data_IF_784091057394
#
_entry.id   IF_784091057394
#
_cell.length_a   1.000
_cell.length_b   1.000
_cell.length_c   1.000
_cell.angle_alpha   90.00
_cell.angle_beta   90.00
_cell.angle_gamma   90.00
#
_symmetry.space_group_name_H-M   'P 1'
#
loop_
_entity.id
_entity.type
_entity.pdbx_description
1 polymer ?
#
# COMPACT_ATOMS: atom_id res chain seq x y z
N UNK A 1 2.92 9.50 -10.63
CA UNK A 1 3.81 10.50 -11.20
C UNK A 1 3.91 12.05 -10.41
N UNK A 2 4.91 11.61 -9.58
CA UNK A 2 5.97 11.99 -8.34
C UNK A 2 5.69 13.46 -8.70
N UNK A 3 5.13 14.54 -7.89
CA UNK A 3 5.19 15.76 -8.12
C UNK A 3 6.63 16.54 -7.75
N UNK A 4 7.30 17.07 -8.21
CA UNK A 4 8.21 17.86 -8.06
C UNK A 4 8.26 19.40 -8.03
N UNK A 5 8.54 19.87 -6.44
CA UNK A 5 8.34 21.49 -6.86
C UNK A 5 9.47 21.52 -6.30
N UNK A 6 9.83 22.52 -7.13
CA UNK A 6 11.47 23.13 -7.54
C UNK A 6 11.40 24.16 -6.51
N UNK A 7 10.52 24.99 -6.04
CA UNK A 7 10.62 26.02 -5.35
C UNK A 7 10.89 25.88 -3.79
N UNK A 8 10.34 24.55 -3.44
CA UNK A 8 10.29 24.20 -1.89
C UNK A 8 11.39 23.02 -1.75
N UNK A 9 11.84 23.12 -2.60
CA UNK A 9 12.48 21.64 -2.71
C UNK A 9 11.73 20.73 -2.58
N UNK A 10 10.68 20.17 -2.64
CA UNK A 10 10.08 19.32 -2.10
C UNK A 10 9.88 18.12 -3.36
N UNK A 11 9.74 16.50 -3.13
CA UNK A 11 9.24 15.71 -3.74
C UNK A 11 8.33 15.07 -3.38
N UNK A 12 6.76 15.08 -3.77
CA UNK A 12 5.48 14.50 -2.97
C UNK A 12 5.77 13.16 -3.70
N UNK A 13 5.66 11.66 -3.05
CA UNK A 13 5.15 10.33 -3.91
C UNK A 13 4.12 10.29 -3.22
N UNK A 14 3.54 9.24 -4.16
CA UNK A 14 2.27 8.54 -3.43
C UNK A 14 1.83 6.97 -3.61
N UNK A 15 2.07 6.77 -2.26
CA UNK A 15 2.05 5.02 -2.34
C UNK A 15 0.61 4.72 -1.89
N UNK A 16 0.20 3.52 -2.13
CA UNK A 16 -0.94 3.14 -2.25
C UNK A 16 -1.39 1.61 -1.60
N UNK A 17 -1.64 1.35 -0.57
CA UNK A 17 -1.53 0.15 0.19
C UNK A 17 -3.67 -0.31 -0.58
N UNK A 18 -3.52 -1.55 -1.29
CA UNK A 18 -4.01 -2.06 -1.75
C UNK A 18 -4.27 -4.05 -1.66
N UNK A 19 -5.73 -4.26 -1.65
CA UNK A 19 -5.69 -5.47 -0.88
C UNK A 19 -7.25 -5.81 -0.76
N UNK A 20 -7.91 -6.43 0.10
CA UNK A 20 -9.27 -6.98 0.49
C UNK A 20 -9.95 -6.51 1.71
N UNK A 21 -10.91 -6.31 2.05
CA UNK A 21 -11.44 -5.75 3.06
C UNK A 21 -10.75 -6.39 4.35
N UNK A 22 -10.85 -6.11 5.82
CA UNK A 22 -10.35 -6.12 6.70
C UNK A 22 -9.17 -7.22 6.32
N UNK A 23 -7.84 -6.76 5.23
CA UNK A 23 -6.30 -7.23 5.08
C UNK A 23 -5.40 -7.27 6.34
N UNK A 24 -6.06 -5.84 6.62
CA UNK A 24 -4.58 -4.80 7.57
C UNK A 24 -3.87 -3.85 7.04
N UNK A 25 -4.83 -3.53 5.58
CA UNK A 25 -3.86 -1.91 5.23
C UNK A 25 -4.18 -0.45 5.64
N UNK A 26 -5.09 -0.22 7.06
CA UNK A 26 -5.45 0.29 7.99
C UNK A 26 -3.94 0.18 9.16
N UNK A 27 -4.15 -1.00 9.32
CA UNK A 27 -3.18 -1.59 10.58
C UNK A 27 -1.74 -1.11 10.19
N UNK A 28 -1.24 -1.41 9.08
CA UNK A 28 0.19 -0.90 9.16
C UNK A 28 0.32 0.85 8.49
N UNK A 29 -1.04 1.37 7.92
CA UNK A 29 -0.66 2.81 8.31
C UNK A 29 0.00 3.38 10.14
N UNK A 30 -1.38 2.50 10.64
CA UNK A 30 -1.56 2.95 12.36
C UNK A 30 0.02 2.75 12.83
N UNK A 31 0.34 1.48 12.02
CA UNK A 31 1.83 0.98 12.63
C UNK A 31 2.58 1.58 12.21
N UNK A 32 3.20 2.23 11.29
CA UNK A 32 4.18 3.34 10.61
C UNK A 32 3.58 4.68 11.65
N UNK A 33 2.09 5.01 11.75
CA UNK A 33 2.13 6.20 12.53
C UNK A 33 2.87 6.06 14.23
N UNK A 34 2.09 5.07 14.48
CA UNK A 34 3.06 5.02 15.66
C UNK A 34 4.20 4.68 16.27
N UNK A 35 5.25 4.55 15.11
CA UNK A 35 6.60 4.66 15.29
C UNK A 35 7.76 5.22 14.25
N UNK A 36 6.68 6.12 13.27
CA UNK A 36 7.98 7.45 12.93
C UNK A 36 8.06 8.12 13.91
N UNK A 37 9.13 9.12 14.11
CA UNK A 37 9.37 10.15 15.06
C UNK A 37 8.19 11.73 14.39
N UNK A 38 7.63 11.61 15.92
CA UNK A 38 6.30 13.11 15.72
C UNK A 38 7.14 14.31 14.63
N UNK A 39 8.46 14.36 14.26
CA UNK A 39 8.87 15.94 13.62
C UNK A 39 8.89 15.17 11.99
N UNK A 40 8.83 13.69 11.66
CA UNK A 40 8.68 13.09 9.96
C UNK A 40 7.21 12.74 9.95
N UNK A 41 6.17 13.15 10.47
CA UNK A 41 4.70 12.50 10.32
C UNK A 41 3.64 13.67 9.85
N UNK A 42 2.74 14.08 9.08
CA UNK A 42 1.28 14.77 9.68
C UNK A 42 0.88 13.95 10.68
N UNK A 43 -0.85 14.45 10.19
CA UNK A 43 -1.68 14.30 10.99
C UNK A 43 -2.46 12.49 10.28
N UNK A 44 -2.14 11.57 10.82
CA UNK A 44 -2.95 10.68 10.15
C UNK A 44 -4.48 11.02 10.27
N UNK A 45 -5.32 10.93 9.14
CA UNK A 45 -6.91 10.81 8.54
C UNK A 45 -7.14 9.56 8.36
N UNK A 46 -8.25 9.68 8.78
CA UNK A 46 -9.27 8.09 8.33
C UNK A 46 -10.49 8.30 8.16
N UNK A 47 -10.55 8.16 7.04
CA UNK A 47 -12.75 8.59 6.96
C UNK A 47 -13.06 7.28 6.96
N UNK A 48 -13.66 6.91 8.24
CA UNK A 48 -14.67 5.78 8.41
C UNK A 48 -15.91 5.97 8.87
N UNK A 49 -16.47 5.75 8.42
CA UNK A 49 -18.33 5.62 8.75
C UNK A 49 -18.57 4.57 10.48
N UNK A 50 -19.80 4.93 10.90
CA UNK A 50 -19.88 4.52 12.26
C UNK A 50 -20.39 3.10 11.99
N UNK A 51 -20.60 2.77 11.27
CA UNK A 51 -21.14 1.36 10.75
C UNK A 51 -19.93 0.26 10.11
N UNK A 52 -19.03 1.09 8.93
CA UNK A 52 -17.87 0.10 8.50
C UNK A 52 -16.67 0.98 8.87
N UNK A 53 -15.72 0.49 9.12
CA UNK A 53 -14.25 0.74 9.39
C UNK A 53 -13.64 1.97 8.39
N UNK A 54 -13.51 1.28 6.90
CA UNK A 54 -12.58 2.73 6.36
C UNK A 54 -13.87 2.53 4.99
N UNK A 55 -14.77 3.78 4.94
CA UNK A 55 -15.90 4.23 3.73
C UNK A 55 -15.22 4.24 2.16
N UNK A 56 -13.71 5.67 3.02
CA UNK A 56 -13.41 5.86 1.75
C UNK A 56 -11.89 5.64 1.86
N UNK A 57 -10.68 6.21 2.88
CA UNK A 57 -9.56 5.97 2.98
C UNK A 57 -8.96 6.16 4.06
N UNK A 58 -7.62 5.73 4.31
CA UNK A 58 -6.76 6.19 5.66
C UNK A 58 -5.82 7.09 4.79
N UNK A 59 -4.84 8.13 5.29
CA UNK A 59 -3.86 9.25 4.87
C UNK A 59 -3.07 9.56 5.56
N UNK A 60 -2.02 9.26 5.42
CA UNK A 60 -0.91 9.59 6.27
C UNK A 60 0.30 10.53 5.54
N UNK A 61 0.64 11.29 5.54
CA UNK A 61 2.05 11.65 5.16
C UNK A 61 3.02 11.54 6.26
N UNK A 62 4.11 11.03 5.59
CA UNK A 62 5.51 11.27 5.84
C UNK A 62 6.93 11.59 5.35
N UNK A 63 7.92 12.09 6.32
CA UNK A 63 8.84 12.41 5.33
C UNK A 63 10.11 11.31 5.72
N UNK A 64 10.65 11.06 4.22
CA UNK A 64 11.95 9.94 4.46
C UNK A 64 12.81 10.27 4.03
N UNK A 65 12.98 11.73 4.75
CA UNK A 65 14.65 12.24 4.59
C UNK A 65 14.94 12.86 3.21
N UNK A 66 16.10 13.29 2.59
CA UNK A 66 16.26 14.04 1.18
C UNK A 66 17.10 13.07 0.50
N UNK A 67 16.41 13.34 -0.54
CA UNK A 67 17.12 12.62 -2.27
C UNK A 67 17.31 13.93 -2.83
N UNK A 68 18.54 13.78 -3.73
CA UNK A 68 19.38 14.73 -4.16
C UNK A 68 19.47 16.41 -4.06
N UNK A 69 19.12 16.51 -2.40
CA UNK A 69 18.76 17.94 -2.03
C UNK A 69 17.30 18.54 -1.96
N UNK A 70 16.83 17.38 -2.06
CA UNK A 70 15.12 17.57 -1.96
C UNK A 70 14.59 16.48 -0.86
N UNK A 71 13.49 17.64 -0.28
CA UNK A 71 13.13 16.71 0.85
C UNK A 71 11.71 15.98 0.33
N UNK A 72 11.95 14.62 0.54
CA UNK A 72 11.20 13.72 -0.11
C UNK A 72 10.04 13.35 1.20
N UNK A 73 8.38 13.54 0.70
CA UNK A 73 7.17 13.10 1.08
C UNK A 73 6.48 12.42 1.02
N UNK A 74 6.28 11.29 1.76
CA UNK A 74 5.63 9.85 1.07
C UNK A 74 3.98 10.34 1.65
N UNK A 75 2.96 10.45 0.88
CA UNK A 75 1.41 10.15 1.03
C UNK A 75 1.49 8.76 0.94
N UNK A 76 0.64 8.36 2.18
CA UNK A 76 0.48 6.91 1.80
C UNK A 76 -0.72 6.80 2.08
N UNK A 77 -1.81 6.02 1.20
CA UNK A 77 -3.13 6.37 1.24
C UNK A 77 -3.35 4.25 1.56
N UNK A 78 -4.57 4.55 2.02
CA UNK A 78 -5.37 2.78 1.81
C UNK A 78 -6.90 2.56 1.15
N UNK A 79 -6.73 1.92 0.58
CA UNK A 79 -8.23 1.55 -0.71
C UNK A 79 -9.34 1.18 0.15
N UNK A 80 -10.61 1.65 0.07
CA UNK A 80 -11.97 0.67 1.21
C UNK A 80 -11.77 -0.50 0.51
N UNK A 81 -11.69 -1.63 1.24
CA UNK A 81 -11.35 -3.20 1.27
C UNK A 81 -12.63 -3.58 0.65
N UNK A 82 -13.66 -2.77 0.26
CA UNK A 82 -15.23 -4.01 -0.10
C UNK A 82 -15.46 -3.09 -1.59
N UNK A 83 -15.29 -4.41 -2.31
CA UNK A 83 -15.98 -4.43 -3.83
C UNK A 83 -16.92 -3.02 -4.06
N UNK A 84 -18.13 -3.01 -3.24
CA UNK A 84 -19.13 -1.91 -3.63
C UNK A 84 -18.47 -0.73 -4.03
N UNK A 85 -17.03 0.14 -3.04
CA UNK A 85 -16.17 1.30 -3.31
C UNK A 85 -15.13 1.11 -4.49
N UNK A 86 -15.73 0.43 -5.33
CA UNK A 86 -14.80 0.24 -6.88
C UNK A 86 -14.52 1.76 -7.35
N UNK A 87 -15.14 2.83 -7.24
CA UNK A 87 -14.87 4.23 -7.69
C UNK A 87 -14.23 4.70 -6.83
N UNK A 88 -13.97 4.59 -5.86
CA UNK A 88 -13.27 5.25 -4.47
C UNK A 88 -11.69 4.65 -5.01
N UNK A 89 -11.85 3.36 -4.83
CA UNK A 89 -10.67 2.66 -5.15
C UNK A 89 -9.70 2.77 -6.11
N UNK A 90 -10.77 3.26 -7.75
CA UNK A 90 -9.74 3.99 -8.76
C UNK A 90 -9.53 5.24 -8.48
N UNK A 91 -10.27 6.00 -8.19
CA UNK A 91 -10.08 7.36 -7.49
C UNK A 91 -8.44 7.53 -6.86
N UNK A 92 -8.59 6.92 -5.51
CA UNK A 92 -7.19 6.92 -5.22
C UNK A 92 -6.03 5.97 -5.72
N UNK A 93 -6.51 5.25 -6.83
CA UNK A 93 -4.57 4.82 -7.75
C UNK A 93 -4.86 6.12 -8.62
N UNK A 94 -5.56 7.29 -8.75
CA UNK A 94 -4.83 7.74 -9.69
C UNK A 94 -3.75 9.23 -9.23
N UNK A 95 -2.38 9.02 -10.24
CA UNK A 95 -1.33 9.71 -9.72
C UNK A 95 -0.04 8.79 -8.86
N UNK A 96 -0.89 7.32 -8.61
CA UNK A 96 0.36 6.32 -7.89
C UNK A 96 1.83 6.53 -8.61
N UNK A 97 2.71 6.31 -7.05
CA UNK A 97 3.78 6.25 -7.75
C UNK A 97 4.20 4.66 -7.10
N UNK A 98 3.48 4.33 -6.02
CA UNK A 98 3.81 2.83 -5.77
C UNK A 98 2.46 2.13 -5.30
N UNK A 99 2.58 0.66 -5.23
CA UNK A 99 1.36 0.25 -4.99
C UNK A 99 2.42 -1.13 -3.90
N UNK A 100 1.74 -0.98 -2.89
CA UNK A 100 1.77 -2.15 -1.84
C UNK A 100 0.58 -3.00 -1.57
N UNK A 101 0.33 -4.13 -2.20
CA UNK A 101 -0.79 -5.05 -1.86
C UNK A 101 -0.46 -5.76 -0.98
N UNK A 102 -2.15 -5.96 0.01
CA UNK A 102 -1.63 -6.31 1.59
C UNK A 102 -2.93 -7.69 1.14
N UNK A 103 -2.21 -8.68 0.89
CA UNK A 103 -2.85 -9.79 1.02
C UNK A 103 -3.26 -10.51 2.34
N UNK A 104 -4.61 -11.41 2.73
CA UNK A 104 -4.99 -11.79 3.84
C UNK A 104 -4.44 -13.32 4.13
N UNK A 105 -3.52 -13.44 4.31
CA UNK A 105 -3.02 -15.26 4.77
C UNK A 105 -3.89 -16.06 5.09
N UNK A 106 -5.14 -15.92 5.56
CA UNK A 106 -6.23 -16.95 5.83
C UNK A 106 -7.01 -17.50 4.47
N UNK A 107 -7.06 -19.06 4.48
CA UNK A 107 -7.46 -19.72 3.67
C UNK A 107 -9.05 -18.84 3.16
N UNK A 108 -9.72 -18.94 4.37
CA UNK A 108 -11.29 -18.57 3.65
C UNK A 108 -10.95 -16.68 2.69
N UNK A 109 -9.57 -16.13 2.71
CA UNK A 109 -9.84 -15.16 1.91
C UNK A 109 -8.33 -15.35 0.72
N UNK A 110 -8.61 -16.31 0.24
CA UNK A 110 -7.65 -16.43 -1.08
C UNK A 110 -8.78 -16.20 -2.18
N UNK A 111 -10.32 -16.59 -2.25
CA UNK A 111 -10.80 -15.76 -3.37
C UNK A 111 -10.38 -14.44 -3.05
N UNK A 112 -10.88 -13.27 -2.25
CA UNK A 112 -10.89 -12.36 -1.96
C UNK A 112 -9.11 -11.48 -2.35
N UNK A 113 -8.67 -12.23 -2.30
CA UNK A 113 -7.44 -11.81 -2.47
C UNK A 113 -7.10 -11.74 -4.35
N UNK A 114 -7.30 -13.06 -4.64
CA UNK A 114 -7.36 -13.02 -5.94
C UNK A 114 -8.29 -11.54 -6.93
N UNK A 115 -10.02 -11.92 -6.04
CA UNK A 115 -10.65 -10.61 -7.01
C UNK A 115 -9.93 -8.81 -6.51
N UNK A 116 -9.22 -8.89 -5.47
CA UNK A 116 -8.83 -8.13 -5.24
C UNK A 116 -7.50 -7.55 -6.39
N UNK A 117 -6.83 -8.72 -6.65
CA UNK A 117 -5.53 -8.31 -7.22
C UNK A 117 -6.47 -8.03 -8.58
N UNK A 118 -7.34 -8.61 -9.26
CA UNK A 118 -7.91 -8.43 -10.75
C UNK A 118 -8.42 -6.81 -10.58
N UNK A 119 -9.00 -6.28 -9.68
CA UNK A 119 -9.78 -5.66 -9.46
C UNK A 119 -8.85 -4.10 -9.31
N UNK A 120 -7.30 -4.26 -8.74
CA UNK A 120 -5.84 -3.34 -9.22
C UNK A 120 -6.10 -3.47 -10.79
N UNK A 121 -5.61 -4.28 -10.88
CA UNK A 121 -5.67 -4.84 -12.68
C UNK A 121 -6.55 -3.60 -13.67
N UNK A 122 -7.42 -3.78 -13.20
CA UNK A 122 -8.72 -3.27 -13.65
C UNK A 122 -8.82 -1.73 -13.84
N UNK A 123 -8.03 -1.22 -12.53
CA UNK A 123 -8.16 0.15 -12.34
C UNK A 123 -7.31 0.83 -12.67
N UNK A 124 -6.34 0.27 -12.66
CA UNK A 124 -5.69 1.25 -13.26
C UNK A 124 -5.23 1.07 -14.66
N UNK A 125 -5.90 -0.25 -15.58
CA UNK A 125 -5.76 -0.53 -16.76
C UNK A 125 -7.09 0.97 -17.25
N UNK A 126 -7.70 1.39 -16.43
CA UNK A 126 -8.94 2.30 -16.92
C UNK A 126 -8.46 3.77 -16.80
N UNK A 127 -7.02 3.40 -16.31
CA UNK A 127 -5.90 5.09 -16.32
C UNK A 127 -4.74 4.97 -17.76
N UNK A 128 -4.91 4.15 -18.39
CA UNK A 128 -3.83 2.96 -19.43
C UNK A 128 -2.54 3.21 -18.27
N UNK A 129 -2.46 2.94 -17.38
CA UNK A 129 -1.12 2.22 -16.35
C UNK A 129 -0.90 0.98 -16.35
N UNK A 130 0.23 0.59 -16.48
CA UNK A 130 0.61 -0.77 -16.47
C UNK A 130 1.66 -1.19 -15.36
N UNK A 131 0.91 -1.99 -14.49
CA UNK A 131 1.07 -2.41 -13.37
C UNK A 131 2.64 -2.86 -13.14
N UNK A 132 3.24 -3.37 -14.17
CA UNK A 132 4.57 -3.56 -14.30
C UNK A 132 5.57 -2.52 -14.64
N UNK A 133 5.04 -0.83 -14.88
CA UNK A 133 5.59 -0.13 -14.57
C UNK A 133 5.60 0.93 -13.19
N UNK A 134 5.05 0.71 -12.43
CA UNK A 134 4.71 0.90 -11.12
C UNK A 134 5.68 0.32 -9.98
N UNK A 135 6.59 0.70 -9.21
CA UNK A 135 6.78 0.02 -8.15
C UNK A 135 5.98 -0.57 -7.84
N UNK A 136 5.95 -2.03 -7.48
CA UNK A 136 4.91 -2.87 -7.42
C UNK A 136 6.01 -3.95 -5.93
N UNK A 137 5.27 -4.16 -4.55
CA UNK A 137 5.23 -5.19 -3.59
C UNK A 137 4.10 -5.68 -3.43
N UNK A 138 4.16 -7.73 -2.62
CA UNK A 138 3.13 -7.91 -2.01
C UNK A 138 3.60 -8.05 -0.55
N UNK A 139 2.67 -7.81 0.31
CA UNK A 139 2.74 -8.30 2.08
C UNK A 139 1.72 -9.23 2.06
N UNK A 140 2.37 -10.83 2.64
CA UNK A 140 1.26 -12.06 2.93
C UNK A 140 1.12 -11.53 4.45
N UNK A 141 0.23 -10.48 4.43
CA UNK A 141 0.08 -10.52 6.34
C UNK A 141 -0.84 -11.63 7.16
N UNK A 142 -0.77 -11.10 8.40
CA UNK A 142 -1.78 -11.91 8.97
C UNK A 142 -0.91 -13.51 9.37
N UNK A 143 0.06 -13.67 9.55
CA UNK A 143 1.36 -14.75 9.32
C UNK A 143 1.21 -15.33 11.04
N UNK A 144 1.00 -14.56 11.40
CA UNK A 144 0.82 -15.17 13.13
C UNK A 144 -0.47 -16.66 13.18
N UNK A 145 -1.48 -15.99 12.05
CA UNK A 145 -3.08 -17.24 12.77
C UNK A 145 -2.44 -18.86 11.88
N UNK A 146 -3.29 -19.23 12.15
CA UNK A 146 -2.93 -20.99 12.32
C UNK A 146 -3.49 -21.22 10.80
N UNK A 147 -4.47 -20.73 10.51
CA UNK A 147 -5.33 -20.92 9.37
C UNK A 147 -4.45 -20.21 8.27
N UNK A 148 -3.21 -19.86 7.98
CA UNK A 148 -2.78 -19.32 6.38
C UNK A 148 -2.32 -20.23 5.74
N UNK A 149 -2.48 -19.80 4.52
CA UNK A 149 -2.08 -20.23 3.60
C UNK A 149 -0.47 -20.28 3.13
N UNK A 150 0.38 -21.85 3.50
CA UNK A 150 1.64 -21.83 2.61
C UNK A 150 2.00 -20.82 1.64
N UNK A 151 3.23 -19.74 1.95
CA UNK A 151 3.61 -18.26 1.30
C UNK A 151 3.72 -19.02 -0.14
N UNK A 152 4.37 -19.96 -0.25
CA UNK A 152 4.95 -20.72 -1.84
C UNK A 152 3.35 -20.81 -2.58
N UNK A 153 2.39 -21.05 -2.03
CA UNK A 153 0.94 -21.20 -2.59
C UNK A 153 0.47 -19.60 -3.09
N UNK A 154 0.56 -18.99 -2.27
CA UNK A 154 0.03 -17.40 -2.21
C UNK A 154 0.80 -16.83 -3.11
N UNK A 155 2.45 -16.82 -3.44
CA UNK A 155 3.36 -16.64 -4.74
C UNK A 155 2.67 -16.87 -5.63
N UNK A 156 2.32 -18.18 -6.28
CA UNK A 156 1.98 -19.23 -7.02
C UNK A 156 1.07 -18.30 -7.66
N UNK A 157 -0.23 -17.78 -6.72
CA UNK A 157 -1.53 -17.12 -7.19
C UNK A 157 -1.43 -15.99 -7.48
N UNK A 158 -0.89 -14.79 -6.44
CA UNK A 158 -0.44 -13.73 -6.51
C UNK A 158 0.35 -12.52 -6.64
N UNK A 159 1.76 -13.23 -6.87
CA UNK A 159 3.02 -13.11 -7.27
C UNK A 159 3.39 -13.65 -8.51
N UNK A 160 2.81 -14.27 -9.53
CA UNK A 160 3.62 -14.81 -10.70
C UNK A 160 4.84 -14.06 -11.24
N UNK A 161 4.65 -12.89 -11.66
CA UNK A 161 5.35 -11.68 -11.72
C UNK A 161 7.21 -12.14 -10.99
N UNK A 162 7.17 -12.66 -10.19
CA UNK A 162 8.01 -12.41 -8.98
C UNK A 162 8.65 -10.97 -8.40
N UNK A 163 7.65 -10.11 -8.56
CA UNK A 163 8.32 -8.76 -7.48
C UNK A 163 8.21 -9.21 -6.24
N UNK A 164 9.12 -8.40 -5.57
CA UNK A 164 9.44 -8.46 -4.17
C UNK A 164 8.87 -8.54 -3.34
N UNK A 165 8.54 -9.19 -2.11
CA UNK A 165 7.54 -9.71 -1.39
C UNK A 165 7.89 -10.24 0.21
N UNK A 166 6.91 -9.99 0.89
CA UNK A 166 7.15 -10.14 2.59
C UNK A 166 6.07 -10.79 2.73
N UNK A 167 6.12 -11.42 4.12
CA UNK A 167 5.71 -11.96 5.20
C UNK A 167 4.95 -10.80 6.04
N UNK A 168 4.06 -10.90 6.72
CA UNK A 168 3.90 -9.63 7.73
C UNK A 168 2.50 -10.49 8.79
N UNK A 169 3.28 -9.58 9.98
CA UNK A 169 2.35 -9.42 11.25
C UNK A 169 2.15 -7.72 11.35
N UNK A 170 0.95 -7.26 10.59
CA UNK A 170 1.11 -5.98 10.65
C UNK A 170 0.93 -5.45 12.22
N UNK A 171 -0.08 -6.41 12.79
CA UNK A 171 -0.37 -5.82 14.47
C UNK A 171 0.88 -5.75 15.50
N UNK A 172 1.69 -6.94 14.99
CA UNK A 172 3.38 -6.35 15.60
C UNK A 172 4.32 -5.73 15.26
N UNK A 173 3.66 -5.30 13.95
CA UNK A 173 4.90 -4.40 12.96
C UNK A 173 6.01 -5.17 12.16
N UNK A 174 5.92 -6.81 12.33
CA UNK A 174 6.65 -7.59 11.09
C UNK A 174 6.12 -6.84 10.01
N UNK A 175 6.84 -7.04 8.37
CA UNK A 175 7.00 -6.88 7.74
C UNK A 175 6.35 -5.52 7.13
N UNK A 176 6.13 -4.78 8.22
CA UNK A 176 5.39 -3.53 8.37
C UNK A 176 6.40 -2.29 7.32
N UNK A 177 7.78 -2.14 8.05
CA UNK A 177 8.24 -1.41 7.62
C UNK A 177 9.60 -1.51 6.65
N UNK A 178 9.56 -3.10 6.16
CA UNK A 178 10.64 -3.58 5.45
C UNK A 178 9.59 -3.49 3.73
N UNK A 179 8.30 -3.72 4.08
CA UNK A 179 7.49 -3.61 2.73
C UNK A 179 7.29 -2.25 2.43
N UNK A 180 7.21 -1.23 3.28
CA UNK A 180 7.35 0.17 2.69
C UNK A 180 8.46 0.62 2.38
N UNK A 181 9.47 0.48 3.13
CA UNK A 181 11.35 0.22 2.93
C UNK A 181 11.25 0.11 1.43
N UNK A 182 11.15 -1.19 0.91
CA UNK A 182 11.20 -1.71 -0.64
C UNK A 182 10.50 -1.07 -1.45
N UNK A 183 9.33 -0.52 -1.46
CA UNK A 183 8.31 0.49 -2.38
C UNK A 183 8.68 1.61 -2.39
N UNK A 184 9.25 2.27 -1.42
CA UNK A 184 9.78 3.72 -1.04
C UNK A 184 10.92 3.91 -1.96
N UNK A 185 11.63 2.70 -1.85
CA UNK A 185 12.91 2.87 -2.30
C UNK A 185 13.08 2.71 -3.83
N UNK A 186 12.29 2.11 -4.35
CA UNK A 186 11.59 1.53 -5.76
C UNK A 186 11.50 3.16 -6.51
N UNK A 187 10.44 3.47 -5.77
CA UNK A 187 9.58 4.75 -6.16
C UNK A 187 10.73 5.94 -6.27
N UNK A 188 12.10 6.38 -4.93
CA UNK A 188 12.63 7.27 -5.19
C UNK A 188 14.08 6.39 -6.61
N UNK A 189 14.30 5.80 -6.83
CA UNK A 189 14.83 4.51 -8.10
C UNK A 189 14.08 5.10 -9.45
N UNK A 190 12.77 5.49 -9.39
CA UNK A 190 12.14 5.60 -10.80
C UNK A 190 11.99 7.34 -10.99
N UNK A 191 12.00 8.05 -10.00
CA UNK A 191 13.01 9.36 -10.04
C UNK A 191 14.12 9.93 -10.45
N UNK A 192 14.62 8.50 -10.72
CA UNK A 192 16.43 9.30 -10.60
C UNK A 192 16.34 8.56 -12.48
#
# INVERSE_FOLDING_TARGET
MSMINYASREINCKVVYYGTGLGGKTTNLEYVYSRVNPDSKGKMISLATETERTLFFDFLPIDLGEVRGFKTRFHLYTVPGQVYYNASRRLILKGVDGIIFVADSQRERAEANIEAMHNLYENLESYGYDLSQIPFVIQYNKRDLSNTIPVEELRAQLNPSGVEDYEGVAIEGKGVFETLKAVSKAVVKNLS
#
